data_IF_587249803158
#
_entry.id   IF_587249803158
#
_cell.length_a   1.000
_cell.length_b   1.000
_cell.length_c   1.000
_cell.angle_alpha   90.00
_cell.angle_beta   90.00
_cell.angle_gamma   90.00
#
_symmetry.space_group_name_H-M   'P 1'
#
loop_
_entity.id
_entity.type
_entity.pdbx_description
1 polymer ?
#
# COMPACT_ATOMS: atom_id res chain seq x y z
N UNK A 1 7.51 -17.51 -1.60
CA UNK A 1 7.15 -16.46 -1.52
C UNK A 1 5.34 -16.74 -1.77
N UNK A 2 4.60 -16.20 -0.71
CA UNK A 2 3.14 -16.56 -1.00
C UNK A 2 2.85 -15.04 -2.02
N UNK A 3 1.95 -15.60 -3.31
CA UNK A 3 1.48 -14.73 -4.42
C UNK A 3 0.89 -13.26 -3.59
N UNK A 4 1.16 -11.99 -4.25
CA UNK A 4 0.25 -10.85 -3.60
C UNK A 4 -0.71 -11.04 -3.93
N UNK A 5 -1.99 -10.58 -2.98
CA UNK A 5 -2.82 -10.88 -3.61
C UNK A 5 -3.30 -9.85 -4.73
N UNK A 6 -4.47 -9.87 -5.38
CA UNK A 6 -4.65 -9.38 -6.57
C UNK A 6 -5.56 -8.08 -6.25
N UNK A 7 -5.02 -7.07 -6.83
CA UNK A 7 -5.63 -5.82 -6.52
C UNK A 7 -7.16 -5.57 -7.17
N UNK A 8 -8.13 -5.50 -6.82
CA UNK A 8 -9.49 -5.39 -7.18
C UNK A 8 -10.06 -4.35 -7.88
N UNK A 9 -9.55 -3.43 -7.17
CA UNK A 9 -9.74 -2.07 -8.40
C UNK A 9 -8.44 -1.24 -8.68
N UNK A 10 -8.23 -1.12 -9.56
CA UNK A 10 -6.76 -0.51 -10.60
C UNK A 10 -6.84 1.23 -10.77
N UNK A 11 -8.25 1.77 -10.52
CA UNK A 11 -8.24 2.84 -10.97
C UNK A 11 -7.78 4.06 -10.15
N UNK A 12 -7.15 4.94 -10.65
CA UNK A 12 -6.62 6.04 -10.16
C UNK A 12 -7.24 7.39 -10.51
N UNK A 13 -7.14 8.08 -8.98
CA UNK A 13 -7.82 9.35 -9.07
C UNK A 13 -8.20 9.98 -10.66
N UNK A 14 -6.91 10.10 -11.28
CA UNK A 14 -6.85 10.19 -12.50
C UNK A 14 -7.95 9.87 -13.44
N UNK A 15 -7.54 8.02 -13.93
CA UNK A 15 -8.98 7.56 -14.19
C UNK A 15 -10.43 7.93 -14.20
N UNK A 16 -10.61 8.03 -12.87
CA UNK A 16 -11.94 8.39 -12.78
C UNK A 16 -12.43 9.68 -12.87
N UNK A 17 -11.35 11.00 -12.46
CA UNK A 17 -11.85 12.08 -12.89
C UNK A 17 -11.86 12.45 -14.46
N UNK A 18 -10.59 11.24 -15.28
CA UNK A 18 -11.16 11.53 -16.68
C UNK A 18 -12.34 10.85 -17.43
N UNK A 19 -12.75 9.62 -16.71
CA UNK A 19 -14.15 8.96 -16.96
C UNK A 19 -15.83 9.73 -16.78
N UNK A 20 -14.90 10.52 -15.54
CA UNK A 20 -16.52 11.66 -14.99
C UNK A 20 -16.22 12.76 -16.13
N UNK A 21 -15.22 13.83 -16.88
CA UNK A 21 -15.19 14.36 -18.05
C UNK A 21 -15.66 13.94 -18.98
N UNK A 22 -15.54 13.05 -19.57
CA UNK A 22 -16.09 12.06 -21.20
C UNK A 22 -17.12 12.31 -20.68
N UNK A 23 -17.88 11.98 -19.76
CA UNK A 23 -19.42 11.76 -19.42
C UNK A 23 -20.08 12.81 -19.55
N UNK A 24 -19.37 14.19 -19.08
CA UNK A 24 -20.09 15.60 -18.67
C UNK A 24 -21.17 15.44 -20.21
N UNK A 25 -20.64 15.90 -21.44
CA UNK A 25 -21.54 16.10 -22.72
C UNK A 25 -22.14 15.19 -22.96
N UNK A 26 -22.57 14.62 -22.67
CA UNK A 26 -23.86 13.28 -22.28
C UNK A 26 -24.95 13.69 -21.88
N UNK A 27 -24.31 14.29 -20.37
CA UNK A 27 -25.86 14.18 -19.54
C UNK A 27 -25.51 16.25 -19.68
N UNK A 28 -24.78 17.30 -19.56
CA UNK A 28 -24.76 18.50 -19.53
C UNK A 28 -24.01 19.24 -20.49
N UNK A 29 -24.41 19.58 -21.91
CA UNK A 29 -23.63 19.66 -22.84
C UNK A 29 -23.92 20.98 -22.89
N UNK A 30 -24.12 21.61 -22.04
CA UNK A 30 -24.43 23.20 -21.63
C UNK A 30 -22.74 23.43 -20.66
N UNK A 31 -22.48 22.54 -20.25
CA UNK A 31 -21.60 22.63 -19.15
C UNK A 31 -19.84 22.31 -20.05
N UNK A 32 -19.30 23.28 -20.57
CA UNK A 32 -18.53 23.81 -21.70
C UNK A 32 -17.15 24.44 -20.43
N UNK A 33 -17.41 24.85 -19.24
CA UNK A 33 -16.19 25.43 -18.78
C UNK A 33 -15.48 24.34 -17.66
N UNK A 34 -14.32 23.99 -18.14
CA UNK A 34 -13.96 22.82 -16.92
C UNK A 34 -12.41 23.73 -16.30
N UNK A 35 -12.89 24.91 -15.83
CA UNK A 35 -11.88 25.23 -14.95
C UNK A 35 -11.48 25.10 -13.66
N UNK A 36 -10.47 24.86 -13.31
CA UNK A 36 -10.14 24.35 -11.57
C UNK A 36 -10.83 25.51 -10.90
N UNK A 37 -10.80 26.82 -10.85
CA UNK A 37 -12.00 27.41 -10.18
C UNK A 37 -13.16 27.28 -10.09
N UNK A 38 -14.02 26.37 -11.31
CA UNK A 38 -15.11 25.87 -11.31
C UNK A 38 -15.69 24.78 -10.42
N UNK A 39 -16.85 25.13 -9.30
CA UNK A 39 -17.70 24.59 -8.38
C UNK A 39 -17.79 23.41 -8.75
N UNK A 40 -18.19 23.16 -9.84
CA UNK A 40 -18.67 22.05 -10.21
C UNK A 40 -17.23 20.76 -10.62
N UNK A 41 -16.07 21.34 -11.43
CA UNK A 41 -14.87 20.81 -11.54
C UNK A 41 -14.86 20.15 -9.99
N UNK A 42 -14.68 21.09 -9.06
CA UNK A 42 -14.05 20.80 -7.85
C UNK A 42 -14.82 19.86 -6.73
N UNK A 43 -15.96 19.69 -7.49
CA UNK A 43 -16.97 18.66 -7.09
C UNK A 43 -17.02 17.06 -7.55
N UNK A 44 -16.46 17.04 -9.04
CA UNK A 44 -16.20 16.21 -9.52
C UNK A 44 -14.71 15.26 -9.06
N UNK A 45 -13.71 16.43 -9.02
CA UNK A 45 -12.43 16.02 -8.37
C UNK A 45 -12.84 15.30 -6.82
N UNK A 46 -13.59 16.17 -5.97
CA UNK A 46 -13.79 15.20 -4.73
C UNK A 46 -14.33 13.88 -5.04
N UNK A 47 -15.40 13.77 -5.72
CA UNK A 47 -15.78 12.56 -6.09
C UNK A 47 -14.95 11.44 -6.45
N UNK A 48 -14.17 11.90 -7.36
CA UNK A 48 -12.45 11.13 -7.80
C UNK A 48 -11.98 10.69 -6.95
N UNK A 49 -11.62 11.20 -5.79
CA UNK A 49 -10.54 11.75 -5.04
C UNK A 49 -11.51 10.31 -3.74
N UNK A 50 -12.81 10.64 -3.99
CA UNK A 50 -13.40 9.78 -2.73
C UNK A 50 -13.69 8.15 -3.48
N UNK A 51 -14.28 8.14 -4.45
CA UNK A 51 -13.53 6.59 -5.33
C UNK A 51 -12.08 6.11 -4.67
N UNK A 52 -11.25 6.72 -5.71
CA UNK A 52 -9.53 6.50 -4.83
C UNK A 52 -9.92 5.69 -3.80
N UNK A 53 -9.92 6.64 -2.57
CA UNK A 53 -9.93 6.34 -1.26
C UNK A 53 -10.97 4.66 -0.69
N UNK A 54 -11.93 4.47 -1.60
CA UNK A 54 -12.75 3.42 -1.39
C UNK A 54 -12.12 2.16 -2.27
N UNK A 55 -11.76 2.68 -3.17
CA UNK A 55 -10.54 1.55 -4.31
C UNK A 55 -9.82 1.50 -3.02
N UNK A 56 -9.17 2.12 -2.64
CA UNK A 56 -7.85 1.62 -1.51
C UNK A 56 -8.45 0.61 -0.45
N UNK A 57 -9.39 1.15 0.16
CA UNK A 57 -10.30 0.36 1.37
C UNK A 57 -10.60 -1.09 0.69
N UNK A 58 -11.30 -0.65 -0.53
CA UNK A 58 -11.11 -2.39 -1.02
C UNK A 58 -10.27 -3.37 -1.24
N UNK A 59 -9.07 -2.82 -1.91
CA UNK A 59 -7.45 -3.61 -2.26
C UNK A 59 -7.18 -4.25 -0.37
N UNK A 60 -8.01 -2.93 0.65
CA UNK A 60 -6.76 -4.02 1.54
C UNK A 60 -7.96 -5.10 2.34
N UNK A 61 -9.13 -5.52 1.90
CA UNK A 61 -10.14 -6.68 2.24
C UNK A 61 -9.38 -8.35 1.65
N UNK A 62 -8.51 -7.95 0.42
CA UNK A 62 -8.20 -9.42 -0.45
C UNK A 62 -6.93 -10.00 1.25
N UNK A 63 -5.88 -8.91 1.27
CA UNK A 63 -4.88 -9.56 2.57
C UNK A 63 -5.36 -10.12 3.63
N UNK A 64 -6.27 -9.60 4.46
CA UNK A 64 -6.86 -9.73 5.71
C UNK A 64 -7.82 -11.08 5.46
N UNK A 65 -8.65 -10.97 4.42
CA UNK A 65 -9.46 -12.38 3.97
C UNK A 65 -8.37 -13.79 3.74
N UNK A 66 -7.49 -13.48 3.08
CA UNK A 66 -6.39 -14.58 2.72
C UNK A 66 -5.62 -14.70 4.18
N UNK A 67 -5.47 -14.19 4.93
CA UNK A 67 -4.74 -14.56 6.26
C UNK A 67 -6.00 -15.21 7.00
N UNK A 68 -7.04 -15.29 6.91
CA UNK A 68 -8.40 -15.59 7.88
C UNK A 68 -8.45 -16.76 7.14
N UNK A 69 -8.31 -16.79 6.00
CA UNK A 69 -8.91 -18.77 5.38
C UNK A 69 -7.64 -19.23 5.64
N UNK A 70 -6.53 -18.66 5.58
CA UNK A 70 -5.22 -19.48 5.56
C UNK A 70 -5.33 -20.41 7.41
N UNK A 71 -5.89 -19.43 8.24
CA UNK A 71 -6.36 -19.88 9.70
C UNK A 71 -6.86 -20.84 9.87
N UNK A 72 -7.56 -20.76 9.01
CA UNK A 72 -9.15 -21.40 8.95
C UNK A 72 -8.63 -23.01 8.68
N UNK A 73 -7.50 -23.39 7.41
CA UNK A 73 -7.28 -24.61 7.25
C UNK A 73 -6.01 -24.96 8.29
N UNK A 74 -5.98 -24.59 9.73
CA UNK A 74 -4.75 -24.36 10.41
C UNK A 74 -3.01 -23.71 10.13
N UNK A 75 -3.52 -23.14 9.37
CA UNK A 75 -1.95 -22.67 9.27
C UNK A 75 -1.72 -21.08 9.85
N UNK A 76 -0.92 -21.15 10.50
CA UNK A 76 -0.43 -20.00 11.30
C UNK A 76 0.76 -19.62 10.66
N UNK A 77 0.87 -17.46 11.02
CA UNK A 77 1.81 -17.25 10.33
C UNK A 77 3.08 -17.48 11.80
N UNK A 78 4.42 -18.04 10.85
CA UNK A 78 5.08 -18.23 11.80
C UNK A 78 5.82 -17.16 12.62
N UNK A 79 6.14 -16.97 14.00
CA UNK A 79 6.43 -16.17 14.58
C UNK A 79 8.18 -15.50 13.89
N UNK A 80 8.36 -14.27 14.33
CA UNK A 80 9.96 -14.09 14.16
C UNK A 80 10.88 -14.77 14.92
N UNK A 81 11.78 -15.21 14.35
CA UNK A 81 12.71 -15.92 14.97
C UNK A 81 13.92 -15.18 15.44
N UNK A 82 14.38 -15.24 16.21
CA UNK A 82 15.89 -14.40 16.62
C UNK A 82 17.01 -15.25 15.61
N UNK A 83 17.77 -14.28 15.00
CA UNK A 83 18.99 -14.35 14.24
C UNK A 83 20.17 -15.33 14.76
N UNK A 84 20.46 -16.05 14.64
CA UNK A 84 21.49 -16.73 15.61
C UNK A 84 23.09 -16.44 15.07
N UNK A 85 24.10 -15.72 15.47
CA UNK A 85 25.36 -15.85 14.94
C UNK A 85 26.49 -16.56 15.58
N UNK A 86 27.44 -17.51 15.35
CA UNK A 86 28.45 -18.00 15.75
C UNK A 86 29.86 -17.23 15.25
N UNK A 87 30.03 -16.53 16.68
CA UNK A 87 31.08 -15.50 16.92
C UNK A 87 32.31 -16.06 17.58
N UNK A 88 33.92 -16.46 16.69
CA UNK A 88 34.86 -16.35 17.28
C UNK A 88 35.62 -15.48 18.08
N UNK A 89 36.45 -15.34 19.14
CA UNK A 89 37.14 -14.04 19.56
C UNK A 89 38.35 -15.11 19.51
N UNK A 90 39.27 -13.94 18.69
CA UNK A 90 40.93 -14.00 18.89
C UNK A 90 41.31 -12.60 19.70
N UNK A 91 41.91 -13.09 20.82
CA UNK A 91 43.12 -12.40 21.20
C UNK A 91 44.14 -12.15 20.63
N UNK A 92 44.20 -10.82 20.72
CA UNK A 92 45.73 -10.94 20.61
C UNK A 92 46.59 -10.50 21.08
N UNK A 93 48.02 -11.83 21.53
CA UNK A 93 48.54 -11.71 23.03
C UNK A 93 49.09 -10.32 23.31
N UNK A 94 48.70 -9.63 24.78
CA UNK A 94 49.24 -8.32 24.95
C UNK A 94 50.89 -8.87 25.37
N UNK A 95 51.43 -7.74 24.89
CA UNK A 95 52.91 -7.61 24.97
C UNK A 95 52.88 -7.66 26.41
N UNK A 96 53.49 -8.20 27.13
CA UNK A 96 54.09 -8.54 28.10
C UNK A 96 54.81 -7.65 29.21
N UNK A 97 54.73 -6.13 29.06
CA UNK A 97 55.16 -4.81 29.08
C UNK A 97 54.01 -4.40 29.67
N UNK A 98 52.68 -4.82 29.55
CA UNK A 98 51.28 -4.56 29.94
C UNK A 98 51.11 -4.50 31.18
N UNK A 99 51.46 -6.00 31.77
CA UNK A 99 50.96 -6.61 32.90
C UNK A 99 52.29 -5.51 34.33
N UNK A 100 51.91 -4.08 34.48
CA UNK A 100 52.97 -3.77 35.36
C UNK A 100 51.67 -4.18 36.66
N UNK A 101 52.39 -4.19 37.56
CA UNK A 101 51.26 -4.57 39.27
C UNK A 101 51.69 -3.23 39.57
#
# INVERSE_FOLDING_TARGET
MPPDPPNLVLQTYQDILTALQLRIPGYTPEWTDWNESDPGTTLLELFAWLGESMGYRLNQVPPACYQKFVELIGLRPEPALPSVAYLSFTTTPASPSQFRR
#
